data_IF_952358497387
#
_entry.id   IF_952358497387
#
_cell.length_a   1.000
_cell.length_b   1.000
_cell.length_c   1.000
_cell.angle_alpha   90.00
_cell.angle_beta   90.00
_cell.angle_gamma   90.00
#
_symmetry.space_group_name_H-M   'P 1'
#
loop_
_entity.id
_entity.type
_entity.pdbx_description
1 polymer ?
#
# COMPACT_ATOMS: atom_id res chain seq x y z
N UNK A 1 8.85 10.58 9.28
CA UNK A 1 7.15 10.53 9.14
C UNK A 1 7.25 9.41 8.28
N UNK A 2 6.04 8.54 8.45
CA UNK A 2 5.69 7.15 7.50
C UNK A 2 5.63 7.36 5.95
N UNK A 3 4.61 8.31 5.72
CA UNK A 3 4.39 8.42 4.50
C UNK A 3 4.88 9.41 3.64
N UNK A 4 5.85 10.52 4.28
CA UNK A 4 6.49 11.41 3.86
C UNK A 4 7.39 11.20 2.51
N UNK A 5 8.00 9.44 2.78
CA UNK A 5 8.67 8.65 1.31
C UNK A 5 7.97 9.26 0.26
N UNK A 6 6.49 9.17 0.34
CA UNK A 6 5.16 9.04 -0.73
C UNK A 6 5.84 9.68 -2.07
N UNK A 7 5.68 10.83 -1.84
CA UNK A 7 5.63 12.26 -3.13
C UNK A 7 7.69 12.11 -3.51
N UNK A 8 8.59 11.83 -2.42
CA UNK A 8 9.91 11.60 -2.92
C UNK A 8 10.05 10.34 -4.00
N UNK A 9 9.64 9.28 -3.56
CA UNK A 9 9.39 7.78 -4.92
C UNK A 9 9.05 8.31 -5.71
N UNK A 10 7.78 8.86 -5.88
CA UNK A 10 6.91 9.25 -7.03
C UNK A 10 7.73 10.68 -8.05
N UNK A 11 8.33 11.99 -7.41
CA UNK A 11 9.51 12.65 -7.86
C UNK A 11 10.45 11.65 -8.53
N UNK A 12 11.11 10.62 -7.79
CA UNK A 12 12.19 9.95 -8.32
C UNK A 12 11.83 9.12 -9.62
N UNK A 13 10.42 8.53 -9.66
CA UNK A 13 10.03 7.84 -10.63
C UNK A 13 9.83 8.37 -11.45
N UNK A 14 9.43 9.77 -11.28
CA UNK A 14 9.00 10.68 -12.74
C UNK A 14 10.56 11.20 -12.91
N UNK A 15 11.41 11.95 -12.40
CA UNK A 15 13.31 11.74 -13.09
C UNK A 15 13.69 10.99 -13.70
N UNK A 16 13.53 9.68 -13.14
CA UNK A 16 14.21 8.53 -14.36
C UNK A 16 13.25 8.51 -15.21
N UNK A 17 12.06 8.56 -15.82
CA UNK A 17 11.61 8.49 -16.58
C UNK A 17 11.55 9.69 -17.52
N UNK A 18 11.62 11.05 -16.68
CA UNK A 18 12.57 11.91 -17.74
C UNK A 18 13.88 12.08 -18.12
N UNK A 19 14.60 11.35 -17.76
CA UNK A 19 16.03 10.85 -18.33
C UNK A 19 15.80 9.80 -19.27
N UNK A 20 15.03 8.81 -19.20
CA UNK A 20 14.72 7.23 -20.25
C UNK A 20 14.52 8.62 -21.72
N UNK A 21 13.85 9.19 -21.08
CA UNK A 21 13.00 10.37 -22.57
C UNK A 21 14.51 10.65 -23.23
N UNK A 22 15.21 11.46 -22.41
CA UNK A 22 16.31 11.74 -23.15
C UNK A 22 16.87 10.77 -23.83
N UNK A 23 17.38 9.96 -22.98
CA UNK A 23 19.14 9.26 -23.98
C UNK A 23 18.13 8.42 -24.71
N UNK A 24 16.77 7.91 -24.87
CA UNK A 24 16.24 6.84 -25.82
C UNK A 24 15.29 7.71 -27.24
N UNK A 25 15.16 9.07 -26.85
CA UNK A 25 14.30 10.26 -27.25
C UNK A 25 12.16 9.64 -27.27
N UNK A 26 11.77 10.31 -28.43
CA UNK A 26 10.51 10.46 -28.30
C UNK A 26 9.94 9.07 -28.29
N UNK A 27 9.66 8.08 -28.50
CA UNK A 27 9.41 7.18 -29.20
C UNK A 27 8.83 5.97 -28.37
N UNK A 28 8.91 5.96 -26.65
CA UNK A 28 8.66 5.06 -25.78
C UNK A 28 7.64 5.08 -24.71
N UNK A 29 7.30 4.83 -24.41
CA UNK A 29 6.19 4.81 -23.03
C UNK A 29 7.28 4.39 -21.99
N UNK A 30 7.79 5.52 -21.20
CA UNK A 30 8.69 5.37 -20.35
C UNK A 30 8.21 5.24 -19.04
N UNK A 31 6.72 5.77 -18.87
CA UNK A 31 5.85 5.23 -17.90
C UNK A 31 6.03 3.43 -17.22
N UNK A 32 6.45 2.65 -18.93
CA UNK A 32 6.12 0.84 -17.92
C UNK A 32 8.03 0.96 -17.60
N UNK A 33 8.91 1.82 -17.74
CA UNK A 33 9.99 1.00 -17.44
C UNK A 33 10.16 1.80 -15.80
N UNK A 34 9.37 2.32 -15.45
CA UNK A 34 9.63 3.11 -13.87
C UNK A 34 7.93 2.58 -13.20
N UNK A 35 8.19 1.63 -12.43
CA UNK A 35 7.18 1.02 -11.37
C UNK A 35 7.35 1.49 -9.73
N UNK A 36 6.88 2.63 -9.29
CA UNK A 36 6.53 3.00 -8.12
C UNK A 36 5.95 2.00 -7.38
N UNK A 37 6.64 1.28 -6.68
CA UNK A 37 5.95 0.57 -5.29
C UNK A 37 6.66 1.13 -3.83
N UNK A 38 5.15 1.63 -3.52
CA UNK A 38 4.56 1.91 -2.18
C UNK A 38 4.18 1.07 -1.47
N UNK A 39 4.83 0.80 0.15
CA UNK A 39 4.30 -0.10 1.07
C UNK A 39 3.70 0.53 2.13
N UNK A 40 2.95 0.21 2.30
CA UNK A 40 2.23 1.38 4.00
C UNK A 40 1.57 0.50 4.42
N UNK A 41 1.78 1.08 6.22
CA UNK A 41 1.08 0.77 7.18
C UNK A 41 -0.51 0.92 6.96
N UNK A 42 -1.45 0.22 7.15
CA UNK A 42 -2.67 0.67 7.34
C UNK A 42 -3.56 1.84 7.85
N UNK A 43 -3.32 1.92 9.55
CA UNK A 43 -2.73 3.46 10.06
C UNK A 43 -2.79 4.59 9.57
N UNK A 44 -1.71 4.37 9.03
CA UNK A 44 -0.31 5.23 8.45
C UNK A 44 -1.09 6.13 6.96
N UNK A 45 -1.32 4.63 6.20
CA UNK A 45 -1.98 5.07 4.75
C UNK A 45 -3.05 5.56 5.00
N UNK A 46 -4.39 5.22 6.24
CA UNK A 46 -5.62 6.10 6.02
C UNK A 46 -5.53 7.20 6.84
N UNK A 47 -4.46 7.45 7.98
CA UNK A 47 -4.64 9.09 8.90
C UNK A 47 -3.61 9.92 7.85
N UNK A 48 -2.66 10.01 6.97
CA UNK A 48 -2.05 10.61 6.79
C UNK A 48 -2.23 11.49 5.57
N UNK A 49 -2.32 12.92 5.73
CA UNK A 49 -3.29 13.60 4.62
C UNK A 49 -2.17 13.62 3.34
N UNK A 50 -1.04 13.19 3.41
CA UNK A 50 0.01 13.20 2.31
C UNK A 50 -0.10 12.21 1.06
N UNK A 51 -0.58 11.16 1.85
CA UNK A 51 -1.39 10.07 0.80
C UNK A 51 -2.16 9.92 -0.01
N UNK A 52 -3.56 10.90 0.46
CA UNK A 52 -4.64 11.59 -0.42
C UNK A 52 -4.20 12.73 -1.19
N UNK A 53 -3.09 13.60 -1.09
CA UNK A 53 -2.21 14.72 -1.92
C UNK A 53 -2.01 13.94 -3.10
N UNK A 54 -0.71 12.81 -2.55
CA UNK A 54 -0.32 12.28 -3.54
C UNK A 54 -1.12 11.36 -4.57
N UNK A 55 -2.54 10.97 -4.41
CA UNK A 55 -3.87 10.64 -5.37
C UNK A 55 -4.10 11.40 -6.10
N UNK A 56 -4.52 12.65 -5.48
CA UNK A 56 -4.67 13.81 -6.02
C UNK A 56 -3.57 14.19 -7.07
N UNK A 57 -2.74 14.36 -6.62
CA UNK A 57 -1.27 14.42 -7.96
C UNK A 57 -1.39 13.71 -9.33
N UNK A 58 -1.62 12.51 -8.60
CA UNK A 58 -1.45 11.15 -9.63
C UNK A 58 -1.97 11.14 -11.28
N UNK A 59 -3.20 11.93 -11.51
CA UNK A 59 -3.43 11.95 -12.83
C UNK A 59 -3.17 13.36 -13.41
N UNK A 60 -2.24 13.95 -12.73
CA UNK A 60 -2.01 15.67 -13.09
C UNK A 60 -1.00 15.54 -14.47
N UNK A 61 -0.49 16.06 -15.76
CA UNK A 61 0.40 16.22 -16.37
C UNK A 61 1.63 16.28 -16.06
N UNK A 62 2.21 17.45 -14.70
CA UNK A 62 3.16 17.56 -14.71
C UNK A 62 3.63 16.88 -12.99
N UNK A 63 2.78 15.78 -12.79
CA UNK A 63 3.26 15.03 -11.57
C UNK A 63 3.00 13.21 -11.89
N UNK A 64 2.26 12.59 -13.15
CA UNK A 64 1.99 11.46 -13.28
C UNK A 64 3.31 10.77 -13.77
N UNK A 65 3.26 9.43 -13.39
CA UNK A 65 4.36 8.56 -13.13
C UNK A 65 3.61 7.63 -14.45
N UNK A 66 2.62 7.46 -14.44
CA UNK A 66 1.67 6.04 -15.06
C UNK A 66 1.25 5.15 -13.81
N UNK A 67 1.10 5.81 -12.86
CA UNK A 67 0.36 4.81 -11.69
C UNK A 67 1.39 4.42 -10.52
N UNK A 68 0.70 4.11 -9.59
CA UNK A 68 1.93 3.32 -8.75
C UNK A 68 0.89 2.44 -8.08
N UNK A 69 1.88 1.29 -7.80
CA UNK A 69 1.03 0.18 -7.06
C UNK A 69 1.34 0.36 -5.62
N UNK A 70 0.33 0.79 -4.90
CA UNK A 70 0.54 1.00 -3.45
C UNK A 70 -0.13 -0.41 -2.52
N UNK A 71 0.96 -1.14 -1.79
CA UNK A 71 0.23 -1.84 -1.43
C UNK A 71 0.53 -1.70 0.45
N UNK A 72 -0.87 -2.01 0.64
CA UNK A 72 -1.11 -2.05 2.37
C UNK A 72 -0.99 -3.15 2.96
N UNK A 73 -0.11 -3.25 3.79
CA UNK A 73 0.15 -4.03 4.89
C UNK A 73 -0.84 -3.53 6.10
N UNK A 74 -2.01 -4.29 5.89
CA UNK A 74 -3.15 -4.07 6.89
C UNK A 74 -3.09 -4.80 7.80
N UNK A 75 -1.82 -4.76 8.65
CA UNK A 75 -2.07 -5.61 10.23
C UNK A 75 -2.62 -5.40 11.46
N UNK A 76 -4.27 -3.78 10.75
CA UNK A 76 -4.66 -3.30 12.12
C UNK A 76 -4.21 -3.14 13.34
N UNK A 77 -2.78 -2.45 13.07
CA UNK A 77 -1.85 -1.86 14.11
C UNK A 77 -2.23 -0.48 13.90
N UNK A 78 -2.69 0.47 15.09
CA UNK A 78 -2.89 1.85 15.17
C UNK A 78 -2.02 2.45 16.21
N UNK A 79 -0.42 1.92 17.16
CA UNK A 79 -0.19 1.96 18.03
C UNK A 79 -1.36 1.39 19.42
N UNK A 80 -2.33 1.93 20.33
CA UNK A 80 -3.12 1.49 21.32
C UNK A 80 -4.47 1.87 21.12
N UNK A 81 -4.45 2.20 19.51
CA UNK A 81 -5.77 2.15 18.81
C UNK A 81 -6.36 1.12 19.09
N UNK A 82 -7.94 0.37 19.40
CA UNK A 82 -8.55 -0.68 18.62
C UNK A 82 -9.05 -0.46 17.53
N UNK A 83 -8.94 -1.60 16.62
CA UNK A 83 -9.38 -1.69 15.01
C UNK A 83 -10.45 -0.93 14.69
N UNK A 84 -11.76 -0.84 15.49
CA UNK A 84 -12.79 -1.05 15.06
C UNK A 84 -13.33 0.76 15.54
N UNK A 85 -12.29 1.20 16.01
CA UNK A 85 -12.06 3.15 16.22
C UNK A 85 -10.72 3.66 15.51
N UNK A 86 -10.33 2.74 14.65
CA UNK A 86 -9.00 3.62 13.94
C UNK A 86 -9.45 4.64 12.62
N UNK A 87 -10.72 4.54 12.35
CA UNK A 87 -11.32 4.93 11.02
C UNK A 87 -12.51 5.22 10.66
N UNK A 88 -13.24 6.13 10.16
CA UNK A 88 -14.60 6.15 9.93
C UNK A 88 -14.99 5.32 8.70
N UNK A 89 -14.09 4.79 7.77
CA UNK A 89 -14.41 4.47 6.70
C UNK A 89 -13.98 2.79 7.05
N UNK A 90 -14.78 1.67 6.21
CA UNK A 90 -14.74 0.48 6.01
C UNK A 90 -12.98 0.06 6.14
N UNK A 91 -12.36 0.13 5.42
CA UNK A 91 -10.86 0.08 5.02
C UNK A 91 -9.78 1.07 4.60
N UNK A 92 -8.76 1.21 5.23
CA UNK A 92 -7.21 1.96 5.29
C UNK A 92 -7.44 2.69 3.51
N UNK A 93 -7.78 1.54 2.62
CA UNK A 93 -7.61 1.54 1.04
C UNK A 93 -8.69 2.71 0.53
N UNK A 94 -9.77 2.70 1.13
CA UNK A 94 -10.86 4.21 0.77
C UNK A 94 -10.67 4.81 0.62
N UNK A 95 -9.29 5.67 1.24
CA UNK A 95 -8.53 7.01 0.42
C UNK A 95 -8.78 6.39 -1.22
N UNK A 96 -8.10 5.80 -1.66
CA UNK A 96 -7.77 5.72 -3.06
C UNK A 96 -8.94 5.72 -3.97
N UNK A 97 -10.55 5.46 -3.28
CA UNK A 97 -12.03 5.88 -4.15
C UNK A 97 -11.94 7.05 -4.30
N UNK A 98 -11.24 8.21 -4.02
CA UNK A 98 -11.18 9.42 -4.47
C UNK A 98 -10.50 9.88 -6.05
N UNK A 99 -9.83 8.67 -6.78
CA UNK A 99 -9.67 8.90 -7.31
C UNK A 99 -9.49 8.02 -8.54
N UNK A 100 -10.84 6.62 -8.11
CA UNK A 100 -11.42 5.29 -8.65
C UNK A 100 -10.06 4.18 -8.68
N UNK A 101 -9.28 4.49 -7.93
CA UNK A 101 -7.94 3.26 -8.01
C UNK A 101 -8.74 1.69 -8.24
N UNK A 102 -8.47 1.05 -8.75
CA UNK A 102 -9.05 -0.44 -8.28
C UNK A 102 -8.25 -0.94 -6.95
N UNK A 103 -8.90 -1.92 -6.38
CA UNK A 103 -8.36 -1.93 -4.73
C UNK A 103 -8.51 -3.52 -4.95
N UNK A 104 -7.58 -4.45 -4.40
CA UNK A 104 -7.76 -5.71 -4.16
C UNK A 104 -7.15 -5.82 -2.85
N UNK A 105 -8.95 -6.76 -2.10
CA UNK A 105 -8.64 -7.05 -0.91
C UNK A 105 -8.19 -8.79 -0.75
N UNK A 106 -6.85 -8.99 -0.34
CA UNK A 106 -6.47 -10.31 -0.26
C UNK A 106 -6.03 -10.73 1.37
N UNK A 107 -6.36 -11.75 1.17
CA UNK A 107 -5.96 -12.64 2.65
C UNK A 107 -4.21 -12.63 2.99
N UNK A 108 -3.99 -12.10 3.93
CA UNK A 108 -2.03 -12.58 4.13
C UNK A 108 -1.78 -13.57 4.43
N UNK A 109 -2.40 -14.69 4.89
CA UNK A 109 -2.31 -15.93 5.22
C UNK A 109 -2.08 -16.68 4.03
N UNK A 110 -2.96 -16.29 2.77
CA UNK A 110 -2.78 -17.04 1.42
C UNK A 110 -1.93 -16.51 0.89
N UNK A 111 -0.64 -17.42 0.22
CA UNK A 111 0.15 -16.33 -0.51
C UNK A 111 0.06 -16.54 -1.73
N UNK A 112 -0.69 -17.81 -2.08
CA UNK A 112 -0.82 -17.44 -3.61
C UNK A 112 -1.38 -16.86 -3.77
N UNK A 113 -2.94 -16.71 -3.14
CA UNK A 113 -3.93 -14.98 -2.97
C UNK A 113 -3.16 -14.30 -3.28
N UNK A 114 -2.23 -13.37 -2.47
CA UNK A 114 -1.64 -12.37 -2.28
C UNK A 114 -0.89 -11.68 -3.80
N UNK A 115 0.03 -13.25 -4.21
CA UNK A 115 0.53 -13.34 -5.41
C UNK A 115 -0.10 -13.08 -6.60
N UNK A 116 -1.03 -13.80 -6.83
CA UNK A 116 -1.95 -13.25 -7.70
C UNK A 116 -2.73 -12.14 -7.70
N UNK A 117 -3.03 -11.66 -6.90
CA UNK A 117 -3.77 -10.12 -6.57
C UNK A 117 -2.42 -8.98 -6.71
N UNK A 118 -1.33 -9.11 -6.42
CA UNK A 118 -0.37 -8.17 -6.71
C UNK A 118 0.21 -8.07 -8.58
N UNK A 119 0.09 -9.53 -8.73
CA UNK A 119 0.42 -9.73 -9.92
C UNK A 119 -1.07 -8.59 -11.40
N UNK A 120 -2.31 -9.30 -10.70
CA UNK A 120 -3.15 -8.35 -11.57
C UNK A 120 -3.01 -6.71 -11.00
N UNK A 121 -2.75 -6.50 -9.92
CA UNK A 121 -2.38 -4.94 -10.13
C UNK A 121 -1.29 -4.49 -10.98
N UNK A 122 0.07 -4.74 -11.14
CA UNK A 122 0.86 -4.59 -11.73
C UNK A 122 0.98 -5.06 -13.35
N UNK A 123 -0.45 -5.81 -13.90
CA UNK A 123 -0.65 -5.56 -15.34
C UNK A 123 -1.57 -4.45 -15.61
N UNK A 124 -2.63 -4.45 -14.48
CA UNK A 124 -3.71 -3.31 -14.79
C UNK A 124 -2.60 -2.09 -14.40
N UNK A 125 -1.58 -1.49 -13.58
CA UNK A 125 -1.19 -0.44 -13.72
C UNK A 125 -0.19 -0.40 -14.94
N UNK A 126 0.38 -1.23 -15.84
CA UNK A 126 1.24 -1.49 -16.90
C UNK A 126 0.13 -0.89 -17.90
N UNK A 127 -0.69 -1.85 -17.80
CA UNK A 127 -1.49 -1.60 -19.39
C UNK A 127 -2.15 -0.58 -19.45
N UNK A 128 -2.90 0.38 -18.24
CA UNK A 128 -3.78 1.30 -17.82
C UNK A 128 -3.15 2.67 -17.45
N UNK A 129 -2.13 2.43 -16.89
CA UNK A 129 -0.95 3.66 -16.70
C UNK A 129 -1.66 4.43 -15.05
N UNK A 130 -1.91 4.25 -14.64
CA UNK A 130 -3.04 4.56 -13.45
C UNK A 130 -3.02 3.50 -12.06
N UNK A 131 -3.01 4.38 -11.00
CA UNK A 131 -3.07 3.65 -9.42
C UNK A 131 -4.29 2.52 -9.42
N UNK A 132 -2.85 1.87 -8.34
CA UNK A 132 -3.80 0.64 -8.00
C UNK A 132 -3.64 0.15 -6.63
N UNK A 133 -4.33 -0.41 -5.16
CA UNK A 133 -3.92 -0.91 -4.48
C UNK A 133 -4.43 -2.12 -4.17
N UNK A 134 -3.28 -2.88 -3.46
CA UNK A 134 -3.74 -4.12 -2.71
C UNK A 134 -3.51 -3.60 -1.22
N UNK A 135 -4.53 -3.80 -0.71
CA UNK A 135 -4.85 -4.22 0.69
C UNK A 135 -4.98 -5.80 1.38
N UNK A 136 -4.04 -5.84 1.83
CA UNK A 136 -3.21 -7.14 2.61
C UNK A 136 -3.68 -7.27 3.67
N UNK A 137 -5.04 -7.88 4.47
CA UNK A 137 -5.23 -7.90 5.53
C UNK A 137 -4.56 -9.17 6.35
N UNK A 138 -4.21 -9.02 7.37
CA UNK A 138 -2.36 -9.45 7.99
C UNK A 138 -2.95 -8.78 9.47
N UNK A 139 -1.73 -9.35 9.93
CA UNK A 139 -1.73 -9.23 11.56
C UNK A 139 -0.30 -9.30 12.15
N UNK A 140 0.13 -8.42 13.32
CA UNK A 140 1.15 -8.34 13.45
C UNK A 140 1.43 -9.11 14.83
N UNK A 141 2.22 -10.04 14.71
CA UNK A 141 2.90 -11.21 15.92
C UNK A 141 3.30 -10.43 17.12
N UNK A 142 4.00 -9.83 17.36
CA UNK A 142 4.89 -9.08 18.19
C UNK A 142 4.27 -8.09 18.65
N UNK A 143 3.22 -7.25 17.71
CA UNK A 143 2.99 -5.95 18.52
C UNK A 143 3.45 -4.85 17.79
N UNK A 144 3.69 -3.55 18.58
CA UNK A 144 3.90 -2.31 17.95
C UNK A 144 5.30 -2.20 17.30
N UNK A 145 5.96 -2.41 18.50
CA UNK A 145 7.81 -2.45 18.41
C UNK A 145 7.69 -3.80 19.51
N UNK A 146 9.40 -3.59 19.60
CA UNK A 146 10.07 -4.77 20.48
C UNK A 146 9.50 -4.62 21.93
N UNK A 147 9.52 -2.99 22.68
CA UNK A 147 9.08 -2.87 23.89
C UNK A 147 7.92 -2.61 24.72
N UNK A 148 6.94 -3.22 23.06
CA UNK A 148 5.46 -2.87 23.72
C UNK A 148 4.99 -4.72 23.80
N UNK A 149 4.24 -4.34 25.03
CA UNK A 149 3.39 -5.88 24.88
C UNK A 149 2.33 -5.68 24.74
N UNK A 150 1.51 -6.37 23.22
CA UNK A 150 0.28 -5.72 22.63
C UNK A 150 -0.79 -6.56 23.74
N UNK A 151 -0.89 -7.21 24.78
CA UNK A 151 -1.59 -8.26 25.80
C UNK A 151 -2.18 -7.02 26.30
N UNK A 152 -1.52 -5.48 26.68
CA UNK A 152 -1.98 -4.85 27.78
C UNK A 152 -3.06 -3.81 26.88
N UNK A 153 -2.84 -3.64 25.90
CA UNK A 153 -3.52 -2.87 24.96
C UNK A 153 -5.07 -3.90 23.90
N UNK A 154 -4.24 -5.40 23.38
CA UNK A 154 -5.53 -5.75 22.34
C UNK A 154 -5.14 -7.03 22.94
N UNK A 155 -5.90 -7.53 24.54
CA UNK A 155 -6.03 -8.59 24.61
C UNK A 155 -6.62 -9.76 24.43
N UNK A 156 -7.57 -9.51 23.31
CA UNK A 156 -8.40 -10.65 23.19
C UNK A 156 -7.74 -10.79 21.43
N UNK A 157 -7.15 -9.63 20.59
CA UNK A 157 -6.68 -9.99 19.26
C UNK A 157 -5.64 -10.97 19.57
N UNK A 158 -4.58 -10.65 20.54
CA UNK A 158 -3.11 -11.10 20.49
C UNK A 158 -3.12 -12.52 21.26
N UNK A 159 -4.71 -13.03 22.15
CA UNK A 159 -5.09 -14.18 22.82
C UNK A 159 -5.37 -14.86 21.25
N UNK A 160 -5.89 -14.67 20.20
CA UNK A 160 -5.96 -15.14 19.13
C UNK A 160 -5.15 -15.34 18.09
N UNK A 161 -4.16 -14.37 18.22
CA UNK A 161 -2.99 -14.28 16.94
C UNK A 161 -1.65 -15.10 17.86
N UNK A 162 -1.79 -15.08 18.99
CA UNK A 162 -0.47 -17.26 19.56
C UNK A 162 -1.07 -17.96 19.32
N UNK A 163 -2.75 -18.16 19.37
CA UNK A 163 -3.14 -19.19 18.98
C UNK A 163 -2.92 -19.57 17.47
N UNK A 164 -2.84 -18.66 17.00
CA UNK A 164 -2.74 -19.13 14.99
C UNK A 164 -1.83 -19.47 14.72
N UNK A 165 -1.48 -20.35 13.75
CA UNK A 165 -0.23 -20.94 12.60
C UNK A 165 0.07 -20.16 12.08
N UNK A 166 0.98 -20.19 11.76
CA UNK A 166 2.27 -19.11 11.20
C UNK A 166 1.33 -19.43 9.78
N UNK A 167 1.88 -18.82 8.97
CA UNK A 167 1.10 -18.60 7.21
C UNK A 167 2.39 -19.89 6.62
N UNK A 168 3.73 -19.87 6.93
CA UNK A 168 4.47 -21.33 6.77
C UNK A 168 3.91 -22.37 7.16
N UNK A 169 3.54 -22.43 8.36
CA UNK A 169 2.86 -23.93 8.31
C UNK A 169 1.28 -23.79 7.93
N UNK A 170 0.62 -23.28 7.58
CA UNK A 170 -0.44 -23.67 6.82
C UNK A 170 -0.67 -23.70 5.04
N UNK A 171 1.21 -23.54 4.65
CA UNK A 171 1.24 -23.10 3.52
C UNK A 171 2.14 -24.81 3.04
#
# INVERSE_FOLDING_TARGET
HLEAVNPVVLGKARAKQTQFRRDEGDGSNYAEKVLPLLLHGDAAFAGQGVVAECFGLSGLRGHRTGGAIHFVVNNQIGFTTDPKDSRSSPYPSDVALMVQSPIFHVNGDDPEAVTFATKVAAEYRQRFGKDVVVDMFCYRRYGHNEGDDPSFTQPIMYKTIAKHPTTLEQY
#
